data_IF_509113886826
#
_entry.id   IF_509113886826
#
_cell.length_a   1.000
_cell.length_b   1.000
_cell.length_c   1.000
_cell.angle_alpha   90.00
_cell.angle_beta   90.00
_cell.angle_gamma   90.00
#
_symmetry.space_group_name_H-M   'P 1'
#
loop_
_entity.id
_entity.type
_entity.pdbx_description
1 polymer ?
#
# COMPACT_ATOMS: atom_id res chain seq x y z
N UNK A 1 1.62 -5.58 6.63
CA UNK A 1 2.23 -6.54 5.45
C UNK A 1 0.87 -7.13 4.95
N UNK A 2 0.67 -7.10 3.95
CA UNK A 2 -0.16 -8.57 3.51
C UNK A 2 -0.09 -9.31 4.00
N UNK A 3 -1.38 -10.36 3.81
CA UNK A 3 -0.83 -11.85 4.38
C UNK A 3 -0.80 -12.00 5.81
N UNK A 4 -0.15 -11.35 6.47
CA UNK A 4 -0.30 -11.33 8.10
C UNK A 4 -1.39 -11.36 9.21
N UNK A 5 -2.48 -10.35 8.56
CA UNK A 5 -3.72 -9.87 9.39
C UNK A 5 -4.82 -10.35 8.86
N UNK A 6 -5.77 -10.93 9.17
CA UNK A 6 -6.86 -11.67 8.51
C UNK A 6 -8.17 -10.17 7.94
N UNK A 7 -8.44 -10.32 7.23
CA UNK A 7 -9.56 -9.68 5.81
C UNK A 7 -10.94 -9.96 6.50
N UNK A 8 -10.83 -11.28 7.01
CA UNK A 8 -12.15 -11.74 7.97
C UNK A 8 -13.30 -10.57 8.23
N UNK A 9 -13.91 -10.59 7.82
CA UNK A 9 -15.05 -9.39 8.38
C UNK A 9 -15.26 -7.91 8.25
N UNK A 10 -13.83 -7.63 7.22
CA UNK A 10 -13.71 -6.54 6.86
C UNK A 10 -14.62 -6.50 4.95
N UNK A 11 -14.65 -5.33 5.08
CA UNK A 11 -15.69 -4.86 3.85
C UNK A 11 -14.48 -4.88 2.24
N UNK A 12 -14.54 -5.58 1.68
CA UNK A 12 -13.64 -6.46 0.70
C UNK A 12 -13.43 -5.25 -0.10
N UNK A 13 -13.10 -4.62 -0.75
CA UNK A 13 -12.72 -3.91 -1.92
C UNK A 13 -11.89 -4.48 -3.12
N UNK A 14 -10.26 -4.97 -3.18
CA UNK A 14 -9.98 -5.79 -3.87
C UNK A 14 -9.42 -6.97 -3.22
N UNK A 15 -9.29 -8.34 -3.81
CA UNK A 15 -8.71 -9.35 -2.81
C UNK A 15 -7.24 -9.34 -3.26
N UNK A 16 -6.60 -8.58 -4.03
CA UNK A 16 -5.23 -8.65 -4.97
C UNK A 16 -4.26 -7.30 -3.32
N UNK A 17 -5.60 -6.22 -3.21
CA UNK A 17 -4.64 -4.73 -2.85
C UNK A 17 -5.04 -4.72 -1.05
N UNK A 18 -6.17 -5.49 -0.89
CA UNK A 18 -6.64 -5.02 0.41
C UNK A 18 -5.78 -5.25 1.63
N UNK A 19 -5.22 -4.56 2.35
CA UNK A 19 -4.64 -5.23 3.73
C UNK A 19 -5.15 -4.46 4.82
N UNK A 20 -4.86 -5.06 6.22
CA UNK A 20 -5.16 -4.75 7.18
C UNK A 20 -3.68 -3.87 7.96
N UNK A 21 -3.58 -3.03 8.28
CA UNK A 21 -2.62 -2.10 9.17
C UNK A 21 -3.17 -1.89 10.64
N UNK A 22 -2.29 -1.41 11.64
CA UNK A 22 -2.20 -0.72 13.06
C UNK A 22 -1.39 0.75 13.07
N UNK A 23 -2.17 1.14 13.53
CA UNK A 23 -1.43 2.57 14.21
C UNK A 23 -1.24 2.32 15.12
N UNK A 24 0.08 2.76 15.83
CA UNK A 24 0.71 3.46 17.66
C UNK A 24 1.37 4.68 17.57
N UNK A 25 1.36 5.38 18.77
CA UNK A 25 2.38 5.81 18.86
C UNK A 25 4.07 6.17 18.89
N UNK A 26 4.22 4.68 19.15
CA UNK A 26 5.72 4.36 19.46
C UNK A 26 5.66 2.68 18.49
N UNK A 27 6.80 2.34 18.03
CA UNK A 27 7.08 1.21 17.23
C UNK A 27 6.82 -0.47 18.38
N UNK A 28 6.64 0.20 19.80
CA UNK A 28 6.36 -0.75 20.02
C UNK A 28 4.85 -1.15 20.80
N UNK A 29 4.01 0.31 20.50
CA UNK A 29 2.42 -0.39 20.75
C UNK A 29 2.24 -0.72 19.24
N UNK A 30 2.49 -0.47 17.94
CA UNK A 30 2.40 -1.25 16.58
C UNK A 30 3.08 -2.72 17.06
N UNK A 31 3.91 -3.02 17.66
CA UNK A 31 4.25 -4.46 17.23
C UNK A 31 3.26 -4.88 17.95
N UNK A 32 2.55 -4.38 19.74
CA UNK A 32 1.86 -5.08 20.21
C UNK A 32 0.96 -5.50 20.24
N UNK A 33 0.00 -4.34 19.36
CA UNK A 33 -0.84 -4.57 18.55
C UNK A 33 -1.05 -5.49 17.80
N UNK A 34 0.09 -5.35 16.71
CA UNK A 34 -0.34 -6.50 15.59
C UNK A 34 0.18 -7.86 15.38
N UNK A 35 1.36 -7.87 16.90
CA UNK A 35 1.46 -9.23 17.38
C UNK A 35 -0.03 -10.26 17.69
N UNK A 36 -0.86 -9.70 18.76
CA UNK A 36 -2.52 -10.07 18.79
C UNK A 36 -3.32 -9.99 17.42
N UNK A 37 -2.91 -9.86 16.53
CA UNK A 37 -3.60 -9.62 15.44
C UNK A 37 -3.29 -10.56 14.31
N UNK A 38 -2.25 -10.76 14.32
CA UNK A 38 -1.13 -11.85 13.54
C UNK A 38 -1.36 -13.27 13.76
N UNK A 39 -2.51 -13.99 12.67
CA UNK A 39 -2.75 -14.88 12.83
C UNK A 39 -3.32 -15.59 11.54
N UNK A 40 -2.90 -16.89 11.18
CA UNK A 40 -3.34 -17.77 10.03
C UNK A 40 -4.82 -17.95 10.26
N UNK A 41 -5.16 -17.24 9.53
CA UNK A 41 -6.94 -17.39 9.13
C UNK A 41 -7.13 -18.21 7.67
N UNK A 42 -8.39 -19.63 8.07
CA UNK A 42 -8.65 -20.35 7.06
C UNK A 42 -9.25 -19.86 6.47
N UNK A 43 -10.21 -19.12 6.70
CA UNK A 43 -11.27 -18.23 5.82
C UNK A 43 -10.67 -17.00 4.63
N UNK A 44 -9.55 -16.32 5.46
CA UNK A 44 -8.47 -15.56 4.47
C UNK A 44 -7.27 -16.16 3.80
N UNK A 45 -7.51 -17.17 2.30
CA UNK A 45 -6.44 -17.88 2.65
C UNK A 45 -5.05 -17.09 1.64
N UNK A 46 -5.48 -16.00 1.71
CA UNK A 46 -3.88 -15.29 1.77
C UNK A 46 -2.96 -15.08 2.97
N UNK A 47 -3.63 -15.38 3.89
CA UNK A 47 -3.14 -15.27 5.21
C UNK A 47 -2.35 -16.71 4.99
N UNK A 48 -1.12 -16.33 5.54
CA UNK A 48 0.53 -17.09 5.92
C UNK A 48 0.33 -17.05 7.35
N UNK A 49 1.14 -18.50 7.81
CA UNK A 49 1.66 -18.61 9.50
C UNK A 49 3.31 -17.42 9.40
N UNK A 50 2.99 -17.04 10.65
CA UNK A 50 4.40 -15.81 10.71
C UNK A 50 3.93 -16.02 12.60
N UNK A 51 5.64 -16.29 13.22
CA UNK A 51 5.79 -16.64 14.38
C UNK A 51 6.04 -14.48 15.03
N UNK A 52 4.60 -14.34 15.68
CA UNK A 52 4.97 -13.20 15.99
C UNK A 52 5.53 -13.13 17.42
N UNK A 53 5.70 -13.98 18.06
CA UNK A 53 6.01 -13.65 19.67
C UNK A 53 6.66 -12.78 19.74
N UNK A 54 8.12 -13.49 19.26
CA UNK A 54 9.41 -11.91 19.34
C UNK A 54 9.16 -10.74 19.26
N UNK A 55 8.34 -10.44 18.06
CA UNK A 55 8.28 -9.28 17.38
C UNK A 55 8.16 -7.79 18.77
N UNK A 56 7.67 -7.67 20.11
CA UNK A 56 8.24 -7.65 20.97
C UNK A 56 9.38 -6.69 21.31
N UNK A 57 10.14 -8.10 21.43
CA UNK A 57 11.53 -8.00 22.10
C UNK A 57 12.76 -7.71 21.03
N UNK A 58 12.34 -8.04 19.47
CA UNK A 58 12.98 -7.53 18.29
C UNK A 58 12.82 -5.87 17.92
N UNK A 59 11.63 -5.39 18.43
CA UNK A 59 11.38 -4.06 18.75
C UNK A 59 12.67 -3.33 19.45
N UNK A 60 12.64 -3.86 20.99
CA UNK A 60 13.53 -3.57 22.20
C UNK A 60 14.84 -3.02 21.79
N UNK A 61 15.28 -3.87 21.06
CA UNK A 61 16.24 -4.25 20.67
C UNK A 61 16.96 -3.99 19.90
N UNK A 62 16.15 -2.90 18.69
CA UNK A 62 16.94 -1.73 17.88
C UNK A 62 17.51 -3.07 16.36
N UNK A 63 18.00 -2.04 15.05
CA UNK A 63 18.62 -2.61 14.55
C UNK A 63 20.36 -3.16 14.78
N UNK A 64 20.89 -4.52 14.39
CA UNK A 64 21.98 -5.21 14.51
C UNK A 64 23.04 -4.36 13.52
N UNK A 65 22.87 -3.72 12.19
CA UNK A 65 23.49 -3.21 11.89
C UNK A 65 22.86 -1.61 11.57
N UNK A 66 23.93 -0.43 11.34
CA UNK A 66 23.14 0.49 10.87
C UNK A 66 22.49 0.38 9.46
N UNK A 67 20.64 0.85 9.59
CA UNK A 67 20.41 0.39 8.57
C UNK A 67 20.54 1.33 7.43
N UNK A 68 20.74 1.11 5.93
CA UNK A 68 20.51 1.89 4.81
C UNK A 68 19.14 1.82 4.34
N UNK A 69 18.78 2.81 3.21
CA UNK A 69 17.45 2.67 3.04
C UNK A 69 17.97 3.72 1.46
N UNK A 70 16.48 3.21 0.72
CA UNK A 70 16.90 4.18 -0.99
C UNK A 70 15.04 4.95 -0.33
N UNK A 71 15.68 6.14 -0.90
CA UNK A 71 14.46 7.27 -1.31
C UNK A 71 14.48 7.53 -2.64
N UNK A 72 12.82 6.97 -3.19
CA UNK A 72 12.89 7.24 -4.30
C UNK A 72 12.04 8.48 -4.25
N UNK A 73 12.17 8.95 -5.30
CA UNK A 73 11.61 10.30 -6.33
C UNK A 73 10.73 9.70 -7.55
N UNK A 74 9.74 9.05 -7.16
CA UNK A 74 8.72 8.65 -7.84
C UNK A 74 7.73 10.07 -8.71
N UNK A 75 7.53 9.43 -9.86
CA UNK A 75 6.68 10.28 -10.74
C UNK A 75 5.79 10.95 -10.15
N UNK A 76 5.56 10.99 -8.88
CA UNK A 76 4.51 12.03 -8.04
C UNK A 76 5.34 12.67 -7.15
N UNK A 77 6.35 13.27 -7.09
CA UNK A 77 7.31 13.91 -6.44
C UNK A 77 7.00 15.55 -6.45
N UNK A 78 6.83 15.71 -8.00
CA UNK A 78 6.86 16.98 -9.09
C UNK A 78 4.85 17.35 -8.06
N UNK A 79 4.46 16.27 -7.93
CA UNK A 79 2.81 16.71 -7.57
C UNK A 79 3.04 16.57 -6.20
N UNK A 80 3.72 16.70 -5.60
CA UNK A 80 3.19 16.23 -3.08
C UNK A 80 3.27 17.97 -3.22
N UNK A 81 2.70 18.13 -2.09
CA UNK A 81 2.40 19.93 -1.47
C UNK A 81 4.20 20.00 -1.00
N UNK A 82 4.26 21.52 -1.23
CA UNK A 82 5.51 22.13 -0.75
C UNK A 82 5.75 21.91 1.07
N UNK A 83 4.87 21.76 1.46
CA UNK A 83 5.15 21.46 3.21
C UNK A 83 5.57 20.02 3.29
N UNK A 84 4.66 19.10 2.36
CA UNK A 84 5.24 17.55 2.37
C UNK A 84 7.12 17.51 1.48
N UNK A 85 7.54 18.13 0.53
CA UNK A 85 8.36 18.43 0.02
C UNK A 85 9.92 18.93 1.16
N UNK A 86 9.38 19.64 1.97
CA UNK A 86 10.17 20.37 2.51
C UNK A 86 10.28 19.49 3.70
N UNK A 87 9.33 18.53 4.27
CA UNK A 87 9.62 17.20 5.62
C UNK A 87 10.62 16.04 4.71
N UNK A 88 10.22 15.65 3.17
CA UNK A 88 11.23 14.83 2.94
C UNK A 88 12.47 15.86 2.91
N UNK A 89 13.11 16.69 2.08
CA UNK A 89 14.13 17.19 2.16
C UNK A 89 14.97 17.36 3.93
N UNK A 90 14.44 17.71 4.82
CA UNK A 90 14.41 17.61 6.11
C UNK A 90 15.25 16.46 6.42
N UNK A 91 14.18 15.29 6.49
CA UNK A 91 14.62 13.76 6.39
C UNK A 91 15.70 13.09 5.68
N UNK A 92 15.84 13.51 4.49
CA UNK A 92 17.01 13.83 3.46
C UNK A 92 18.72 13.92 4.03
N UNK A 93 18.15 15.23 4.80
CA UNK A 93 19.68 16.14 5.03
C UNK A 93 19.60 15.64 6.54
N UNK A 94 18.82 15.26 7.39
CA UNK A 94 19.27 14.61 8.72
C UNK A 94 19.88 13.36 8.67
N UNK A 95 18.88 12.41 7.91
CA UNK A 95 19.76 10.98 7.57
C UNK A 95 20.63 10.87 5.98
N UNK A 96 21.09 11.62 5.88
CA UNK A 96 22.22 11.85 4.60
C UNK A 96 22.78 10.39 4.56
N UNK A 97 23.51 10.12 5.40
CA UNK A 97 24.48 8.71 5.67
C UNK A 97 23.55 7.48 5.94
N UNK A 98 22.41 7.29 5.91
CA UNK A 98 21.73 6.19 5.85
C UNK A 98 20.58 6.20 4.41
N UNK A 99 20.61 7.61 3.94
CA UNK A 99 19.42 7.47 2.91
C UNK A 99 20.13 7.36 1.52
N UNK A 100 19.91 6.58 0.27
CA UNK A 100 20.42 7.07 -0.99
C UNK A 100 19.18 7.51 -1.97
N UNK A 101 19.37 8.45 -2.48
CA UNK A 101 18.57 8.94 -3.09
C UNK A 101 18.39 8.10 -4.98
N UNK A 102 17.27 8.28 -5.33
CA UNK A 102 17.23 7.88 -7.21
C UNK A 102 15.77 8.03 -7.42
N UNK A 103 15.98 8.11 -8.78
CA UNK A 103 14.78 8.57 -9.50
C UNK A 103 14.11 7.02 -9.95
N UNK A 104 13.14 7.33 -9.32
CA UNK A 104 12.04 5.89 -10.11
C UNK A 104 12.73 5.46 -11.14
N UNK A 105 12.56 3.64 -11.26
CA UNK A 105 12.90 3.22 -12.74
C UNK A 105 11.85 3.48 -13.59
N UNK A 106 12.22 4.04 -15.04
CA UNK A 106 11.11 3.98 -15.92
C UNK A 106 10.47 3.13 -16.22
N UNK A 107 10.21 2.01 -15.78
CA UNK A 107 9.11 1.13 -15.94
C UNK A 107 8.36 1.07 -15.08
N UNK A 108 8.51 1.51 -13.75
CA UNK A 108 7.52 1.85 -12.80
C UNK A 108 6.43 2.95 -13.03
N UNK A 109 6.64 3.65 -14.37
CA UNK A 109 5.82 4.48 -14.32
C UNK A 109 4.25 3.83 -14.78
N UNK A 110 4.24 3.05 -15.40
CA UNK A 110 2.84 2.21 -15.59
C UNK A 110 1.88 1.70 -14.01
N UNK A 111 2.97 1.30 -12.72
CA UNK A 111 2.25 1.38 -11.57
C UNK A 111 0.84 1.67 -11.64
N UNK A 112 0.96 3.27 -11.34
CA UNK A 112 -0.53 3.60 -11.27
C UNK A 112 -1.70 2.88 -12.07
N UNK A 113 -1.14 2.69 -13.45
CA UNK A 113 -2.42 2.76 -14.20
C UNK A 113 -2.86 0.98 -14.60
N UNK A 114 -1.68 0.19 -13.94
CA UNK A 114 -2.03 -1.08 -13.23
C UNK A 114 -2.55 -1.91 -12.36
N UNK A 115 -2.69 -0.50 -11.29
CA UNK A 115 -3.20 -0.72 -9.70
C UNK A 115 -4.85 -0.40 -10.09
N UNK A 116 -5.14 0.95 -10.87
CA UNK A 116 -6.47 1.34 -11.21
C UNK A 116 -6.92 0.38 -11.84
N UNK A 117 -6.26 -0.77 -12.83
CA UNK A 117 -6.85 -1.63 -13.15
C UNK A 117 -8.01 -2.82 -12.56
N UNK A 118 -6.75 -3.35 -11.41
CA UNK A 118 -7.23 -4.11 -10.72
C UNK A 118 -7.69 -4.03 -9.73
N UNK A 119 -7.78 -2.20 -8.93
CA UNK A 119 -8.52 -2.16 -8.21
C UNK A 119 -10.36 -2.00 -8.65
N UNK A 120 -10.30 -1.40 -9.68
CA UNK A 120 -11.41 -0.81 -10.26
C UNK A 120 -12.33 -2.33 -10.58
N UNK A 121 -11.68 -3.04 -11.20
CA UNK A 121 -12.40 -4.67 -11.46
C UNK A 121 -12.44 -5.65 -10.32
N UNK A 122 -11.47 -5.62 -8.96
CA UNK A 122 -11.77 -6.07 -8.00
C UNK A 122 -13.26 -5.54 -7.18
N UNK A 123 -12.92 -4.09 -7.18
CA UNK A 123 -14.76 -3.13 -6.91
C UNK A 123 -15.85 -3.67 -7.12
N UNK A 124 -15.42 -3.49 -8.75
CA UNK A 124 -16.58 -3.77 -9.88
C UNK A 124 -17.15 -5.21 -8.92
N UNK A 125 -16.33 -6.51 -8.86
CA UNK A 125 -16.66 -7.64 -8.16
C UNK A 125 -17.37 -7.45 -6.89
N UNK A 126 -16.57 -6.95 -6.67
CA UNK A 126 -16.88 -7.49 -5.10
C UNK A 126 -17.91 -6.03 -4.61
N UNK A 127 -18.36 -5.08 -5.24
CA UNK A 127 -19.81 -4.19 -4.93
C UNK A 127 -21.02 -4.81 -5.91
N UNK A 128 -20.61 -5.57 -6.74
CA UNK A 128 -21.92 -6.07 -7.68
C UNK A 128 -23.08 -5.94 -6.96
N UNK A 129 -23.24 -6.73 -6.66
CA UNK A 129 -24.85 -7.24 -5.31
C UNK A 129 -25.47 -5.79 -4.73
N UNK A 130 -24.51 -4.81 -4.49
CA UNK A 130 -24.81 -3.53 -3.91
C UNK A 130 -25.07 -2.62 -5.24
N UNK A 131 -23.95 -2.89 -5.75
CA UNK A 131 -24.90 -1.97 -7.05
C UNK A 131 -25.81 -2.58 -7.98
N UNK A 132 -26.28 -3.11 -8.13
CA UNK A 132 -26.99 -3.90 -8.88
C UNK A 132 -28.86 -3.86 -7.56
N UNK A 133 -28.58 -3.35 -6.23
CA UNK A 133 -29.91 -3.49 -5.67
C UNK A 133 -29.79 -1.96 -5.25
N UNK A 134 -28.84 -0.83 -5.10
CA UNK A 134 -28.61 0.36 -4.34
C UNK A 134 -27.80 1.06 -5.12
N UNK A 135 -27.60 1.18 -6.61
CA UNK A 135 -26.92 1.87 -6.75
C UNK A 135 -27.24 3.52 -6.40
N UNK A 136 -28.13 3.87 -6.26
CA UNK A 136 -28.86 5.18 -6.08
C UNK A 136 -28.35 5.68 -4.84
N UNK A 137 -28.08 4.94 -3.87
CA UNK A 137 -28.00 5.07 -2.31
C UNK A 137 -26.41 5.11 -2.31
N UNK A 138 -25.60 4.56 -3.41
CA UNK A 138 -23.80 4.64 -3.59
C UNK A 138 -23.36 5.98 -3.61
N UNK A 139 -22.25 6.55 -2.68
CA UNK A 139 -21.49 8.02 -3.33
C UNK A 139 -20.89 7.64 -4.98
N UNK A 140 -20.92 9.12 -5.71
CA UNK A 140 -20.62 8.46 -6.96
C UNK A 140 -19.38 8.52 -7.52
N UNK A 141 -18.76 8.69 -7.02
CA UNK A 141 -16.90 8.06 -6.92
C UNK A 141 -17.32 7.03 -6.88
N UNK A 142 -17.68 5.66 -6.60
CA UNK A 142 -17.58 4.50 -5.99
C UNK A 142 -18.40 4.11 -7.23
N UNK A 143 -19.74 4.37 -7.36
CA UNK A 143 -20.47 4.28 -8.82
C UNK A 143 -19.35 4.45 -9.97
N UNK A 144 -18.45 5.68 -10.50
CA UNK A 144 -17.88 5.92 -11.49
C UNK A 144 -17.01 4.80 -11.61
N UNK A 145 -16.48 4.27 -10.50
CA UNK A 145 -15.23 3.16 -10.65
C UNK A 145 -15.36 1.68 -10.59
N UNK A 146 -16.73 1.70 -9.95
CA UNK A 146 -17.20 0.16 -10.44
C UNK A 146 -17.61 0.46 -11.97
N UNK A 147 -18.12 1.38 -12.16
CA UNK A 147 -18.61 1.38 -13.64
C UNK A 147 -17.49 1.54 -14.73
N UNK A 148 -16.06 2.08 -14.38
CA UNK A 148 -14.87 1.70 -14.97
C UNK A 148 -14.48 0.62 -15.19
N UNK A 149 -14.45 -0.68 -14.22
CA UNK A 149 -14.01 -1.78 -13.37
C UNK A 149 -14.77 -2.47 -14.57
N UNK A 150 -16.63 -2.35 -14.62
CA UNK A 150 -17.04 -3.38 -15.37
C UNK A 150 -16.39 -3.50 -17.01
N UNK A 151 -15.63 -2.39 -17.70
CA UNK A 151 -15.28 -1.77 -18.87
C UNK A 151 -14.10 -2.92 -19.19
N UNK A 152 -13.20 -3.27 -18.38
CA UNK A 152 -12.05 -3.83 -18.09
C UNK A 152 -12.24 -5.46 -18.58
N UNK A 153 -11.27 -5.58 -19.56
CA UNK A 153 -11.65 -6.83 -20.11
C UNK A 153 -10.58 -7.53 -19.10
N UNK A 154 -11.01 -9.47 -19.43
CA UNK A 154 -10.31 -10.62 -18.64
C UNK A 154 -8.88 -10.48 -18.58
N UNK A 155 -8.40 -9.59 -20.35
CA UNK A 155 -6.76 -10.01 -20.36
C UNK A 155 -6.32 -8.43 -19.86
N UNK A 156 -6.99 -6.97 -19.62
CA UNK A 156 -6.67 -6.32 -18.77
C UNK A 156 -5.91 -6.19 -18.29
N UNK A 157 -7.17 -7.58 -17.04
CA UNK A 157 -6.82 -8.02 -15.39
C UNK A 157 -5.55 -8.26 -15.59
N UNK A 158 -5.71 -9.43 -16.43
CA UNK A 158 -4.33 -10.74 -16.44
C UNK A 158 -2.89 -9.58 -16.54
N UNK A 159 -3.05 -9.10 -17.75
CA UNK A 159 -1.83 -8.14 -17.97
C UNK A 159 -1.15 -7.32 -16.79
N UNK A 160 -2.59 -6.42 -15.98
CA UNK A 160 -2.34 -5.87 -14.67
C UNK A 160 -1.89 -6.55 -13.50
N UNK A 161 -2.16 -7.76 -13.36
CA UNK A 161 -1.71 -8.53 -12.32
C UNK A 161 0.01 -9.12 -12.72
N UNK A 162 0.20 -9.76 -13.96
CA UNK A 162 1.19 -10.13 -13.95
C UNK A 162 2.42 -8.69 -14.29
N UNK A 163 2.02 -8.08 -14.42
CA UNK A 163 2.55 -6.30 -14.69
C UNK A 163 3.60 -5.90 -12.62
N UNK A 164 2.56 -6.20 -11.83
CA UNK A 164 2.38 -6.18 -10.55
C UNK A 164 3.35 -7.14 -10.09
N UNK A 165 3.50 -8.60 -10.16
CA UNK A 165 4.01 -9.30 -9.99
C UNK A 165 5.63 -9.40 -10.64
N UNK A 166 5.75 -8.85 -11.70
CA UNK A 166 7.32 -8.58 -12.25
C UNK A 166 7.51 -7.54 -11.14
N UNK A 167 7.11 -6.28 -11.15
CA UNK A 167 7.36 -4.91 -10.34
C UNK A 167 7.64 -5.39 -8.94
N UNK A 168 7.21 -6.25 -8.26
CA UNK A 168 7.10 -6.82 -6.86
C UNK A 168 8.96 -8.03 -7.28
N UNK A 169 9.06 -8.29 -8.01
CA UNK A 169 10.01 -9.14 -8.10
C UNK A 169 11.53 -7.88 -8.15
N UNK A 170 11.19 -7.08 -8.78
CA UNK A 170 12.18 -6.13 -9.40
C UNK A 170 12.72 -5.08 -8.13
N UNK A 171 11.49 -4.80 -7.17
CA UNK A 171 11.44 -4.33 -5.93
C UNK A 171 12.04 -5.04 -4.34
N UNK A 172 11.84 -6.12 -4.87
CA UNK A 172 12.22 -7.31 -3.87
C UNK A 172 14.21 -7.56 -4.27
N UNK A 173 14.69 -7.13 -5.67
CA UNK A 173 16.39 -7.20 -5.56
C UNK A 173 16.79 -6.03 -5.12
N UNK A 174 16.30 -5.04 -4.06
CA UNK A 174 16.72 -3.67 -3.88
C UNK A 174 16.95 -4.08 -2.23
N UNK A 175 15.93 -5.37 -1.49
CA UNK A 175 15.97 -5.55 -0.46
C UNK A 175 17.27 -6.37 -0.09
N UNK A 176 18.15 -7.10 -1.14
CA UNK A 176 19.41 -7.29 -0.96
C UNK A 176 20.40 -6.60 -0.21
N UNK A 177 20.66 -5.13 -0.71
CA UNK A 177 21.22 -4.10 -0.29
C UNK A 177 20.97 -2.91 0.51
N UNK A 178 19.28 -2.73 1.04
CA UNK A 178 18.63 -1.94 1.88
C UNK A 178 17.50 -2.68 2.54
N UNK A 179 17.55 -1.97 3.39
CA UNK A 179 16.52 -2.39 4.50
C UNK A 179 15.06 -1.78 4.14
N UNK A 180 14.98 -1.13 3.26
CA UNK A 180 13.86 -0.57 3.23
C UNK A 180 13.67 0.64 2.03
N UNK A 181 12.37 1.19 1.61
CA UNK A 181 12.26 1.85 0.31
C UNK A 181 11.60 2.98 1.22
N UNK A 182 12.06 4.20 1.27
CA UNK A 182 11.26 5.52 1.60
C UNK A 182 10.42 6.29 0.20
N UNK A 183 9.22 6.41 0.07
CA UNK A 183 8.21 7.24 -0.79
C UNK A 183 7.50 7.83 0.17
N UNK A 184 6.99 9.40 -0.30
CA UNK A 184 5.60 9.59 -0.36
C UNK A 184 4.71 9.02 0.06
N UNK A 185 4.09 8.47 0.85
CA UNK A 185 2.75 8.26 0.72
C UNK A 185 0.92 9.00 0.58
N UNK A 186 1.37 10.10 0.47
CA UNK A 186 0.25 10.80 -0.31
C UNK A 186 0.74 11.70 -1.25
N UNK A 187 0.07 13.16 -1.77
CA UNK A 187 0.40 14.13 -2.41
C UNK A 187 0.43 15.35 -1.58
N UNK A 188 0.19 14.86 -0.14
CA UNK A 188 -0.37 16.31 1.05
C UNK A 188 -0.77 15.53 2.39
N UNK A 189 -1.34 16.68 2.54
CA UNK A 189 -2.20 16.47 4.01
C UNK A 189 -4.05 16.06 3.49
N UNK A 190 -4.55 15.43 4.27
CA UNK A 190 -6.16 14.82 3.86
C UNK A 190 -6.70 16.19 3.44
N UNK A 191 -7.41 16.25 2.44
CA UNK A 191 -8.39 17.32 2.04
C UNK A 191 -9.78 17.71 3.42
N UNK A 192 -10.12 18.64 3.44
CA UNK A 192 -10.86 19.03 4.04
C UNK A 192 -12.52 18.60 3.65
N UNK A 193 -12.63 18.21 4.51
CA UNK A 193 -14.62 17.64 4.02
C UNK A 193 -14.48 16.03 3.96
N UNK A 194 -15.47 15.54 3.38
CA UNK A 194 -16.27 13.98 2.94
C UNK A 194 -15.33 13.98 1.88
N UNK A 195 -15.56 14.56 0.95
CA UNK A 195 -16.08 14.74 -0.84
C UNK A 195 -14.93 13.81 -1.70
N UNK A 196 -14.00 13.63 -1.03
CA UNK A 196 -12.57 12.78 -1.40
C UNK A 196 -11.76 12.51 -0.41
N UNK A 197 -10.98 11.40 -0.45
CA UNK A 197 -10.36 10.54 0.08
C UNK A 197 -8.85 11.16 0.17
N UNK A 198 -8.23 12.09 -1.14
CA UNK A 198 -6.96 12.54 -1.80
C UNK A 198 -7.00 11.81 -2.73
N UNK A 199 -5.75 11.75 -3.23
CA UNK A 199 -5.13 10.90 -3.91
C UNK A 199 -3.76 10.07 -3.46
N UNK A 200 -3.44 8.47 -3.08
CA UNK A 200 -2.45 8.17 -2.37
C UNK A 200 -1.58 8.24 -3.24
#
# INVERSE_FOLDING_TARGET
SFGLISRTGILKQSSKLDQVGVFGKTVEDVALFAKTLIKKDILDEDTIHYAADEMLEVCKKGPIFEPKFIFYKTQSWKKISKGSQKAFEFLLKEFKKNIEVFDEPSYFKDIPKYHQIIHETDMANSFQDFYKKSKKKMGKKLVEAIERGLKYSAKDYVDAVDFMKQSYKSYSEVFEDYYGVITPASLGVADKGLLSTGSP
#
